data_IF_805535625698
#
_entry.id   IF_805535625698
#
_cell.length_a   1.000
_cell.length_b   1.000
_cell.length_c   1.000
_cell.angle_alpha   90.00
_cell.angle_beta   90.00
_cell.angle_gamma   90.00
#
_symmetry.space_group_name_H-M   'P 1'
#
loop_
_entity.id
_entity.type
_entity.pdbx_description
1 polymer ?
#
# COMPACT_ATOMS: atom_id res chain seq x y z
N UNK A 1 -32.38 4.77 -5.08
CA UNK A 1 -30.96 4.00 -5.48
C UNK A 1 -31.24 3.02 -5.23
N UNK A 2 -31.19 1.88 -6.04
CA UNK A 2 -30.76 0.63 -5.81
C UNK A 2 -29.49 0.36 -5.26
N UNK A 3 -29.49 -0.20 -3.38
CA UNK A 3 -28.01 -0.39 -3.09
C UNK A 3 -27.98 -1.47 -2.99
N UNK A 4 -27.05 -2.52 -3.65
CA UNK A 4 -26.12 -3.49 -3.05
C UNK A 4 -25.97 -3.75 -1.78
N UNK A 5 -26.60 -4.76 -1.16
CA UNK A 5 -26.13 -4.63 0.17
C UNK A 5 -24.93 -5.87 0.50
N UNK A 6 -23.82 -5.38 0.98
CA UNK A 6 -23.14 -6.64 1.39
C UNK A 6 -22.90 -7.39 2.66
N UNK A 7 -23.77 -7.08 3.54
CA UNK A 7 -24.44 -7.76 4.46
C UNK A 7 -24.02 -9.51 4.32
N UNK A 8 -23.20 -10.04 5.11
CA UNK A 8 -22.87 -11.20 4.93
C UNK A 8 -21.96 -11.89 3.81
N UNK A 9 -21.68 -11.01 3.04
CA UNK A 9 -20.79 -11.23 1.82
C UNK A 9 -19.24 -10.63 1.72
N UNK A 10 -18.98 -10.24 3.02
CA UNK A 10 -17.95 -9.72 3.25
C UNK A 10 -17.36 -10.95 4.55
N UNK A 11 -15.60 -11.41 4.33
CA UNK A 11 -14.76 -11.93 5.01
C UNK A 11 -13.99 -10.98 5.80
N UNK A 12 -14.41 -10.30 6.84
CA UNK A 12 -13.35 -9.44 7.01
C UNK A 12 -12.06 -10.05 8.38
N UNK A 13 -12.01 -11.52 8.47
CA UNK A 13 -10.81 -12.25 8.20
C UNK A 13 -9.94 -12.08 7.23
N UNK A 14 -10.03 -11.80 6.08
CA UNK A 14 -9.62 -12.32 4.96
C UNK A 14 -9.26 -11.17 4.36
N UNK A 15 -8.62 -9.97 4.43
CA UNK A 15 -8.45 -8.38 3.99
C UNK A 15 -6.84 -8.61 3.15
N UNK A 16 -7.27 -8.09 2.22
CA UNK A 16 -5.85 -7.72 1.09
C UNK A 16 -6.07 -6.31 0.99
N UNK A 17 -5.25 -4.86 1.34
CA UNK A 17 -5.06 -3.95 0.44
C UNK A 17 -4.37 -3.33 -0.53
N UNK A 18 -5.08 -2.97 -1.16
CA UNK A 18 -4.04 -2.31 -2.49
C UNK A 18 -3.96 -1.16 -2.97
N UNK A 19 -3.02 -0.40 -3.06
CA UNK A 19 -3.31 1.38 -3.43
C UNK A 19 -2.27 2.17 -4.30
N UNK A 20 -2.89 2.80 -5.32
CA UNK A 20 -2.16 3.41 -6.35
C UNK A 20 -1.48 4.74 -6.09
N UNK A 21 -0.17 5.04 -6.11
CA UNK A 21 0.64 6.72 -5.61
C UNK A 21 0.08 6.67 -4.44
N UNK A 22 -0.11 8.40 -3.98
CA UNK A 22 -0.85 8.33 -2.50
C UNK A 22 -1.30 7.77 -1.99
N UNK A 23 -2.68 6.90 -2.67
CA UNK A 23 -3.51 5.50 -2.45
C UNK A 23 -2.62 4.65 -1.83
N UNK A 24 -1.12 4.12 -2.38
CA UNK A 24 -0.45 3.28 -1.83
C UNK A 24 0.14 3.18 -0.31
N UNK A 25 0.83 4.49 -0.29
CA UNK A 25 0.96 5.20 1.10
C UNK A 25 -0.13 5.45 1.82
N UNK A 26 -0.96 5.38 1.74
CA UNK A 26 -2.50 5.64 2.34
C UNK A 26 -2.94 4.35 3.27
N UNK A 27 -2.84 3.22 1.87
CA UNK A 27 -3.16 1.98 2.46
C UNK A 27 -2.12 1.48 3.68
N UNK A 28 -0.78 1.85 3.63
CA UNK A 28 -0.02 1.51 4.97
C UNK A 28 -0.30 2.35 6.02
N UNK A 29 -0.84 3.38 5.89
CA UNK A 29 -1.59 4.49 6.72
C UNK A 29 -2.60 3.95 7.73
N UNK A 30 -3.52 3.56 6.61
CA UNK A 30 -4.84 2.54 7.68
C UNK A 30 -4.19 1.60 7.86
N UNK A 31 -3.33 0.84 7.78
CA UNK A 31 -2.85 -0.47 8.15
C UNK A 31 -2.41 0.07 10.00
N UNK A 32 -1.24 1.51 9.79
CA UNK A 32 -0.78 1.64 10.89
C UNK A 32 -1.54 1.83 12.31
N UNK A 33 -2.64 3.17 11.34
CA UNK A 33 -3.53 3.33 12.38
C UNK A 33 -4.33 2.71 12.74
N UNK A 34 -5.03 1.34 11.99
CA UNK A 34 -5.56 0.20 12.68
C UNK A 34 -4.69 -0.36 13.93
N UNK A 35 -4.06 -0.84 13.70
CA UNK A 35 -3.16 -1.35 14.45
C UNK A 35 -2.34 -0.49 15.71
N UNK A 36 -2.56 0.71 15.85
CA UNK A 36 -1.59 1.64 16.40
C UNK A 36 -2.63 1.28 18.42
N UNK A 37 -1.49 1.29 18.72
CA UNK A 37 -2.35 1.57 20.67
C UNK A 37 -2.69 2.51 20.89
N UNK A 38 -4.21 2.40 21.36
CA UNK A 38 -5.45 3.39 21.69
C UNK A 38 -5.76 3.82 20.27
N UNK A 39 -5.90 2.91 19.39
CA UNK A 39 -6.30 3.71 18.31
C UNK A 39 -7.95 3.24 18.55
N UNK A 40 -8.62 4.10 17.72
CA UNK A 40 -10.38 4.02 18.02
C UNK A 40 -11.00 2.95 16.99
N UNK A 41 -10.07 3.01 15.69
CA UNK A 41 -10.57 1.79 14.88
C UNK A 41 -11.33 0.42 15.30
N UNK A 42 -10.34 -0.57 15.44
CA UNK A 42 -10.60 -1.38 15.97
C UNK A 42 -12.03 -1.86 16.67
N UNK A 43 -12.57 -0.90 17.81
CA UNK A 43 -13.85 -0.56 18.29
C UNK A 43 -14.60 -0.17 17.23
N UNK A 44 -14.70 0.67 16.27
CA UNK A 44 -15.17 0.73 15.60
C UNK A 44 -15.53 0.44 14.36
N UNK A 45 -15.25 -1.21 14.48
CA UNK A 45 -15.48 -2.22 13.00
C UNK A 45 -16.26 -3.26 14.19
N UNK A 46 -17.49 -3.22 13.60
CA UNK A 46 -18.36 -4.47 14.09
C UNK A 46 -17.30 -6.01 14.60
N UNK A 47 -16.65 -6.35 13.62
CA UNK A 47 -16.14 -7.51 13.08
C UNK A 47 -14.61 -7.09 13.04
N UNK A 48 -13.75 -7.65 13.72
CA UNK A 48 -12.16 -6.86 13.92
C UNK A 48 -11.53 -7.46 12.29
N UNK A 49 -11.12 -6.12 12.03
CA UNK A 49 -10.07 -6.89 10.29
C UNK A 49 -9.05 -7.40 10.67
N UNK A 50 -8.90 -8.38 9.70
CA UNK A 50 -7.31 -8.86 9.80
C UNK A 50 -6.76 -8.64 8.43
N UNK A 51 -5.39 -7.78 8.66
CA UNK A 51 -5.04 -7.31 7.03
C UNK A 51 -4.11 -8.56 6.62
N UNK A 52 -3.83 -9.59 5.54
CA UNK A 52 -3.20 -10.51 5.44
C UNK A 52 -2.25 -9.91 4.60
N UNK A 53 -2.40 -8.91 3.63
CA UNK A 53 -1.82 -8.82 2.73
C UNK A 53 -1.72 -7.20 2.54
N UNK A 54 -0.05 -6.24 2.12
CA UNK A 54 -1.07 -5.19 1.14
C UNK A 54 0.12 -5.03 -0.08
N UNK A 55 -0.45 -4.61 -1.31
CA UNK A 55 0.44 -4.69 -2.51
C UNK A 55 -0.08 -2.81 -2.98
N UNK A 56 1.17 -2.63 -3.34
CA UNK A 56 1.42 -1.25 -3.72
C UNK A 56 1.66 -1.28 -5.40
N UNK A 57 1.10 0.08 -5.74
CA UNK A 57 1.24 0.17 -7.32
C UNK A 57 2.13 1.60 -7.53
N UNK A 58 3.19 1.92 -7.84
CA UNK A 58 4.07 3.01 -7.85
C UNK A 58 3.42 4.12 -6.81
N UNK A 59 3.91 3.69 -5.35
CA UNK A 59 3.55 4.38 -4.37
C UNK A 59 4.47 5.39 -3.88
N UNK A 60 4.10 6.92 -3.72
CA UNK A 60 4.78 7.33 -2.84
C UNK A 60 5.16 7.00 -1.03
N UNK A 61 6.21 7.70 -0.67
CA UNK A 61 6.42 7.68 0.75
C UNK A 61 6.56 9.05 1.29
N UNK A 62 6.21 9.64 2.15
CA UNK A 62 6.38 10.93 3.20
C UNK A 62 4.92 11.87 2.82
N UNK A 63 4.47 11.49 2.39
CA UNK A 63 2.65 11.97 2.49
C UNK A 63 2.38 11.86 4.39
N UNK A 64 3.03 11.49 5.23
CA UNK A 64 2.03 11.26 6.33
C UNK A 64 2.97 11.94 7.38
N UNK A 65 2.86 12.45 8.52
CA UNK A 65 3.54 13.21 9.64
C UNK A 65 4.69 11.99 9.94
N UNK A 66 4.00 11.03 10.13
CA UNK A 66 4.79 9.86 10.59
C UNK A 66 4.93 8.61 9.35
N UNK A 67 6.14 8.10 8.99
CA UNK A 67 6.94 7.32 8.88
C UNK A 67 5.27 6.01 9.13
N UNK A 68 5.08 5.14 7.75
CA UNK A 68 3.85 4.12 7.67
C UNK A 68 4.74 2.91 6.85
N UNK A 69 4.81 1.91 7.28
CA UNK A 69 5.49 0.53 7.23
C UNK A 69 4.53 -0.27 6.88
N UNK A 70 4.85 -1.46 6.08
CA UNK A 70 4.15 -2.76 6.09
C UNK A 70 4.52 -3.79 7.08
N UNK A 71 5.26 -3.43 7.99
CA UNK A 71 5.62 -4.76 9.07
C UNK A 71 4.35 -5.31 9.19
N UNK A 72 4.96 -6.71 9.76
CA UNK A 72 4.31 -7.52 10.54
C UNK A 72 3.09 -8.01 9.58
N UNK A 73 3.47 -7.88 8.22
CA UNK A 73 2.38 -8.55 6.75
C UNK A 73 3.11 -8.98 5.65
N UNK A 74 2.41 -9.70 5.06
CA UNK A 74 2.87 -9.58 3.65
C UNK A 74 2.67 -8.77 2.80
N UNK A 75 3.56 -8.25 2.36
CA UNK A 75 3.87 -6.83 1.56
C UNK A 75 4.48 -7.10 0.41
N UNK A 76 3.78 -6.62 -1.26
CA UNK A 76 4.44 -6.33 -2.16
C UNK A 76 4.59 -4.90 -3.14
N UNK A 77 5.43 -4.60 -3.52
CA UNK A 77 5.65 -3.21 -4.06
C UNK A 77 5.94 -3.51 -5.82
N UNK A 78 4.79 -2.77 -6.52
CA UNK A 78 5.65 -2.28 -7.90
C UNK A 78 6.23 -1.38 -8.05
N UNK A 79 7.51 -0.52 -8.63
CA UNK A 79 7.63 0.69 -9.07
C UNK A 79 7.85 0.51 -10.53
N UNK A 80 7.81 1.66 -11.26
CA UNK A 80 7.71 2.08 -12.56
C UNK A 80 8.97 2.29 -12.61
N UNK A 81 10.06 2.26 -14.05
CA UNK A 81 11.48 2.68 -13.52
C UNK A 81 11.61 4.11 -14.57
N UNK A 82 10.29 4.64 -15.36
CA UNK A 82 10.66 5.89 -15.59
C UNK A 82 9.66 6.64 -15.12
N UNK A 83 9.81 6.82 -13.32
CA UNK A 83 8.78 7.47 -13.14
C UNK A 83 8.63 9.14 -12.80
N UNK A 84 8.69 9.72 -13.80
CA UNK A 84 8.28 10.95 -14.06
C UNK A 84 8.25 12.18 -13.26
N UNK A 85 6.83 11.41 -12.22
CA UNK A 85 6.28 12.43 -11.11
C UNK A 85 7.55 11.90 -9.51
N UNK A 86 7.81 11.23 -9.70
CA UNK A 86 8.72 11.18 -8.57
C UNK A 86 9.91 10.86 -9.28
N UNK A 87 11.16 12.45 -9.22
CA UNK A 87 12.06 12.01 -9.78
C UNK A 87 12.79 11.56 -8.52
N UNK A 88 12.60 10.92 -7.27
CA UNK A 88 13.51 10.26 -6.41
C UNK A 88 12.84 8.73 -6.12
N UNK A 89 12.33 8.22 -6.84
CA UNK A 89 12.20 6.81 -6.40
C UNK A 89 11.45 6.27 -5.14
N UNK A 90 10.47 7.54 -4.66
CA UNK A 90 10.36 7.48 -2.86
C UNK A 90 9.68 5.94 -2.41
N UNK A 91 8.61 5.78 -3.32
CA UNK A 91 8.07 4.60 -3.14
C UNK A 91 8.93 2.94 -3.14
N UNK A 92 10.15 3.21 -3.42
CA UNK A 92 11.40 2.52 -2.34
C UNK A 92 11.73 2.55 -1.27
N UNK A 93 11.54 3.71 -0.85
CA UNK A 93 12.22 3.68 0.48
C UNK A 93 11.23 2.67 1.77
N UNK A 94 10.30 2.52 1.62
CA UNK A 94 9.39 1.60 2.34
C UNK A 94 9.75 -0.09 2.79
N UNK A 95 10.67 -0.54 1.51
CA UNK A 95 11.21 -1.31 0.67
C UNK A 95 12.60 -1.84 1.43
N UNK A 96 13.31 -0.59 1.40
CA UNK A 96 14.63 -0.33 2.10
C UNK A 96 14.40 -0.53 3.48
N UNK A 97 13.51 0.50 4.00
CA UNK A 97 13.09 0.00 5.52
C UNK A 97 12.58 -1.11 5.72
N UNK A 98 11.91 -2.41 5.13
CA UNK A 98 10.65 -3.36 5.62
C UNK A 98 12.11 -4.72 5.48
N UNK A 99 13.21 -4.42 4.65
CA UNK A 99 14.46 -5.60 4.41
C UNK A 99 15.42 -5.46 5.40
N UNK A 100 15.56 -4.35 5.90
CA UNK A 100 16.47 -3.95 7.02
C UNK A 100 15.58 -4.29 8.35
N UNK A 101 14.39 -3.94 8.39
CA UNK A 101 13.52 -4.60 9.58
C UNK A 101 13.86 -5.84 10.71
N UNK A 102 14.56 -5.93 11.26
CA UNK A 102 14.96 -7.28 12.24
C UNK A 102 13.82 -7.33 13.71
N UNK A 103 12.96 -6.22 13.82
CA UNK A 103 12.06 -5.97 15.17
C UNK A 103 10.49 -7.32 14.69
N UNK A 104 10.74 -7.59 13.45
CA UNK A 104 9.47 -8.68 13.17
C UNK A 104 9.63 -10.10 13.93
N UNK A 105 8.68 -10.41 15.28
CA UNK A 105 8.56 -11.73 15.02
C UNK A 105 8.20 -12.93 14.61
N UNK A 106 7.94 -12.77 13.91
CA UNK A 106 8.06 -13.37 12.44
C UNK A 106 8.02 -13.03 11.14
N UNK A 107 9.51 -12.77 10.56
CA UNK A 107 10.09 -12.77 9.02
C UNK A 107 8.08 -13.07 8.28
N UNK A 108 8.22 -12.34 7.70
CA UNK A 108 7.12 -12.14 6.27
C UNK A 108 7.27 -11.66 5.29
N UNK A 109 6.52 -12.12 4.04
CA UNK A 109 7.38 -11.97 2.94
C UNK A 109 7.30 -10.17 2.56
N UNK A 110 7.81 -9.54 1.59
CA UNK A 110 8.79 -8.76 1.28
C UNK A 110 9.53 -8.70 -0.41
N UNK A 111 8.62 -8.32 -1.17
CA UNK A 111 9.16 -8.40 -2.22
C UNK A 111 8.63 -6.56 -3.34
N UNK A 112 9.73 -6.36 -4.47
CA UNK A 112 9.77 -5.69 -5.01
C UNK A 112 10.12 -5.62 -5.94
N UNK A 113 9.16 -5.59 -6.98
CA UNK A 113 9.60 -5.98 -8.75
C UNK A 113 9.42 -4.02 -9.55
N UNK A 114 9.92 -4.07 -10.13
CA UNK A 114 10.90 -2.81 -10.99
C UNK A 114 10.03 -3.34 -12.63
N UNK A 115 9.48 -2.42 -13.11
CA UNK A 115 8.69 -2.55 -14.10
C UNK A 115 9.38 -1.39 -15.30
N UNK A 116 10.36 -2.16 -16.22
CA UNK A 116 11.52 -1.01 -16.94
C UNK A 116 10.78 -0.72 -17.77
N UNK A 117 10.49 0.45 -18.43
CA UNK A 117 10.01 1.82 -19.13
C UNK A 117 8.71 1.65 -18.82
N UNK A 118 8.07 1.76 -18.14
CA UNK A 118 6.63 2.01 -17.47
C UNK A 118 7.27 3.36 -16.54
N UNK A 119 6.01 4.28 -17.03
CA UNK A 119 5.84 5.71 -16.17
C UNK A 119 4.80 5.59 -14.93
N UNK A 120 4.82 6.46 -13.84
CA UNK A 120 4.12 6.05 -12.68
C UNK A 120 2.16 6.27 -13.00
N UNK A 121 1.80 6.39 -14.57
CA UNK A 121 0.40 5.91 -15.01
C UNK A 121 0.15 5.04 -15.90
N UNK A 122 1.24 4.23 -16.37
CA UNK A 122 1.08 3.03 -16.90
C UNK A 122 0.22 1.86 -16.14
N UNK A 123 -0.39 1.49 -14.81
CA UNK A 123 -0.66 0.98 -14.04
C UNK A 123 -2.35 1.47 -13.84
N UNK A 124 -2.53 2.86 -14.31
CA UNK A 124 -3.97 3.33 -14.58
C UNK A 124 -4.79 2.88 -16.00
N UNK A 125 -5.74 2.11 -16.39
CA UNK A 125 -6.97 1.86 -17.12
C UNK A 125 -7.73 3.10 -17.87
N UNK A 126 -7.64 3.91 -17.55
CA UNK A 126 -7.75 5.21 -18.59
C UNK A 126 -6.93 6.09 -18.81
N UNK A 127 -7.10 6.50 -20.42
CA UNK A 127 -5.97 7.39 -21.53
C UNK A 127 -6.12 8.81 -20.71
N UNK A 128 -4.87 9.14 -20.06
CA UNK A 128 -4.21 10.15 -19.91
C UNK A 128 -3.04 10.08 -21.25
N UNK A 129 -3.17 10.67 -21.70
CA UNK A 129 -1.81 11.25 -23.22
C UNK A 129 -0.63 10.72 -22.22
N UNK A 130 0.17 9.95 -23.39
CA UNK A 130 1.19 9.84 -22.71
C UNK A 130 2.50 10.56 -22.27
N UNK A 131 2.68 10.74 -20.98
CA UNK A 131 4.07 11.76 -20.34
C UNK A 131 5.30 11.53 -20.43
N UNK A 132 6.29 11.89 -20.98
CA UNK A 132 7.07 11.38 -21.86
C UNK A 132 8.09 11.39 -21.03
N UNK A 133 8.90 9.93 -20.94
CA UNK A 133 10.05 9.57 -20.27
C UNK A 133 11.01 10.64 -20.37
N UNK A 134 11.27 11.75 -19.57
CA UNK A 134 12.40 12.82 -19.96
C UNK A 134 13.96 12.16 -19.54
#
# INVERSE_FOLDING_TARGET
>A
ALGVSFLNRLDLTQVGMMGHSRGGEGVRAAYNQYRAGGSPWPARVVSPVNFRAIFELAPVDGQNATTVNADSTKWAVILPMCDGDVSTLQGIRPFDRMVTLLTETTPTLKSSLTVFGANHNYYNTEWQQAESAS
#
